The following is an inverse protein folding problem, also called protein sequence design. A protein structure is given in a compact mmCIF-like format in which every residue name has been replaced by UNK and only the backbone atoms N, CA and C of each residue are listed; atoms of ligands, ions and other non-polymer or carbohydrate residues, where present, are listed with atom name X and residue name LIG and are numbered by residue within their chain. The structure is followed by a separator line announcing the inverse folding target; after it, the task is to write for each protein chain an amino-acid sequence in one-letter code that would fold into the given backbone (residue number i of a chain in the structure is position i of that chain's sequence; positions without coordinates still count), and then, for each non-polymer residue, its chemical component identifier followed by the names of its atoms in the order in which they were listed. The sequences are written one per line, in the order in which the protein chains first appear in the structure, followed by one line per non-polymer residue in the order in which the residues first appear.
data_IF_446654042522
#
_entry.id   IF_446654042522
#
_cell.length_a   1.000
_cell.length_b   1.000
_cell.length_c   1.000
_cell.angle_alpha   90.00
_cell.angle_beta   90.00
_cell.angle_gamma   90.00
#
_symmetry.space_group_name_H-M   'P 1'
#
loop_
_entity.id
_entity.type
_entity.pdbx_description
1 polymer ?
#
# COMPACT_ATOMS: atom_id res chain seq x y z
N UNK A 1 4.75 14.65 14.84
CA UNK A 1 5.03 13.48 14.82
C UNK A 1 4.78 12.96 13.52
N UNK A 2 5.68 12.31 12.89
CA UNK A 2 5.56 11.93 11.58
C UNK A 2 4.66 10.79 11.32
N UNK A 3 3.56 10.73 11.34
CA UNK A 3 2.40 10.20 11.25
C UNK A 3 2.67 9.05 9.78
N UNK A 4 3.70 8.29 9.78
CA UNK A 4 3.52 6.84 9.00
C UNK A 4 2.12 6.37 9.11
N UNK A 5 1.00 6.81 8.03
CA UNK A 5 0.20 6.08 8.20
C UNK A 5 0.28 4.49 7.50
N UNK A 6 -0.41 3.52 8.45
CA UNK A 6 -0.79 2.29 8.09
C UNK A 6 -0.94 1.88 6.66
N UNK A 7 -0.79 0.47 6.28
CA UNK A 7 -1.89 0.40 4.85
C UNK A 7 -3.46 0.21 5.50
N UNK A 8 -4.01 -0.48 6.72
CA UNK A 8 -5.07 -0.25 6.82
C UNK A 8 -5.64 1.18 7.32
N UNK A 9 -4.89 1.98 7.68
CA UNK A 9 -5.39 3.90 7.36
C UNK A 9 -5.62 4.22 5.71
N UNK A 10 -4.64 4.03 4.88
CA UNK A 10 -4.35 4.21 3.56
C UNK A 10 -5.91 3.24 3.05
N UNK A 11 -6.26 1.95 3.30
CA UNK A 11 -7.09 1.42 2.94
C UNK A 11 -8.69 2.27 3.33
N UNK A 12 -8.76 2.94 4.45
CA UNK A 12 -9.82 2.92 5.12
C UNK A 12 -10.18 4.68 4.36
N UNK A 13 -9.01 5.22 4.16
CA UNK A 13 -9.02 6.54 3.55
C UNK A 13 -9.74 6.21 2.35
N UNK A 14 -8.82 5.70 1.68
CA UNK A 14 -9.43 5.56 0.30
C UNK A 14 -11.27 4.89 0.19
N UNK A 15 -11.50 3.99 0.99
CA UNK A 15 -12.98 3.34 1.06
C UNK A 15 -13.43 4.71 1.22
N UNK A 16 -13.44 5.33 2.00
CA UNK A 16 -14.01 6.64 2.31
C UNK A 16 -14.25 7.78 1.25
N UNK A 17 -12.93 7.78 0.30
CA UNK A 17 -12.95 8.83 -1.23
C UNK A 17 -13.92 7.98 -1.95
N UNK A 18 -13.64 6.70 -2.26
CA UNK A 18 -15.05 5.73 -3.08
C UNK A 18 -16.13 6.45 -2.59
N UNK A 19 -16.56 5.95 -1.31
CA UNK A 19 -17.87 6.26 -1.00
C UNK A 19 -18.45 7.90 -0.93
N UNK A 20 -17.16 8.73 -1.05
CA UNK A 20 -17.70 10.28 -1.08
C UNK A 20 -18.00 10.23 -2.67
N UNK A 21 -17.07 9.53 -3.51
CA UNK A 21 -17.19 9.56 -5.25
C UNK A 21 -18.48 9.28 -5.59
N UNK A 22 -19.35 8.49 -4.70
CA UNK A 22 -20.50 7.77 -5.25
C UNK A 22 -21.59 9.12 -4.65
N UNK A 23 -21.57 9.82 -4.03
CA UNK A 23 -22.27 10.94 -4.06
C UNK A 23 -22.82 11.39 -5.18
N UNK A 24 -23.86 11.72 -5.39
CA UNK A 24 -24.87 12.29 -6.46
C UNK A 24 -24.63 13.70 -5.95
N UNK A 25 -24.65 14.23 -4.98
CA UNK A 25 -24.28 15.69 -4.79
C UNK A 25 -22.84 16.11 -4.40
N UNK A 26 -22.19 15.57 -4.92
CA UNK A 26 -20.50 16.05 -4.87
C UNK A 26 -20.50 17.14 -6.40
N UNK A 27 -19.36 18.30 -5.86
CA UNK A 27 -19.46 19.45 -6.88
C UNK A 27 -18.59 18.63 -7.69
N UNK A 28 -18.39 19.21 -8.73
CA UNK A 28 -17.19 18.58 -10.08
C UNK A 28 -15.90 18.77 -9.41
N UNK A 29 -15.39 19.59 -8.53
CA UNK A 29 -14.31 20.35 -8.43
C UNK A 29 -14.18 19.33 -7.20
N UNK A 30 -14.57 19.35 -6.22
CA UNK A 30 -14.51 18.26 -5.23
C UNK A 30 -14.47 16.81 -5.55
N UNK A 31 -14.82 16.56 -6.37
CA UNK A 31 -14.99 15.03 -7.08
C UNK A 31 -13.49 14.68 -7.75
N UNK A 32 -12.84 15.75 -8.36
CA UNK A 32 -11.31 15.90 -9.07
C UNK A 32 -10.68 15.99 -7.76
N UNK A 33 -10.67 16.69 -6.62
CA UNK A 33 -9.60 16.80 -5.36
C UNK A 33 -10.08 15.08 -5.01
N UNK A 34 -10.55 14.41 -4.85
CA UNK A 34 -11.36 13.50 -3.92
C UNK A 34 -10.51 12.09 -4.89
N UNK A 35 -10.38 12.57 -6.62
CA UNK A 35 -10.01 11.73 -7.42
C UNK A 35 -8.26 11.45 -7.17
N UNK A 36 -8.09 12.72 -6.95
CA UNK A 36 -6.40 13.06 -7.42
C UNK A 36 -6.16 12.51 -5.99
N UNK A 37 -6.15 13.04 -4.71
CA UNK A 37 -6.22 12.07 -3.50
C UNK A 37 -6.32 10.58 -3.80
N UNK A 38 -7.22 10.34 -4.17
CA UNK A 38 -7.39 8.26 -4.09
C UNK A 38 -6.75 7.96 -5.33
N UNK A 39 -5.91 8.61 -5.74
CA UNK A 39 -5.11 7.82 -6.62
C UNK A 39 -3.71 8.26 -6.00
N UNK A 40 -3.37 9.27 -5.36
CA UNK A 40 -1.92 9.10 -4.46
C UNK A 40 -2.03 8.09 -3.65
N UNK A 41 -3.06 7.98 -2.96
CA UNK A 41 -3.40 6.74 -1.79
C UNK A 41 -3.27 5.24 -2.82
N UNK A 42 -4.08 5.16 -3.65
CA UNK A 42 -4.05 3.91 -4.24
C UNK A 42 -2.57 3.38 -4.73
N UNK A 43 -1.53 4.45 -5.58
CA UNK A 43 0.16 4.80 -5.22
C UNK A 43 0.70 4.13 -3.96
N UNK A 44 0.38 4.73 -2.72
CA UNK A 44 0.83 4.88 -1.50
C UNK A 44 0.95 3.28 -1.08
N UNK A 45 -0.57 2.39 -1.13
CA UNK A 45 -1.23 1.42 -0.80
C UNK A 45 0.10 0.36 -1.88
N UNK A 46 0.02 0.60 -3.14
CA UNK A 46 0.35 -0.68 -4.30
C UNK A 46 2.29 -0.42 -3.68
N UNK A 47 2.92 0.69 -3.20
CA UNK A 47 4.35 0.52 -2.81
C UNK A 47 4.25 0.23 -1.27
N UNK A 48 3.56 0.10 -0.52
CA UNK A 48 3.53 -0.38 0.75
C UNK A 48 3.64 -2.07 0.24
N UNK A 49 2.69 -2.15 -0.42
CA UNK A 49 2.98 -3.69 -0.50
C UNK A 49 4.30 -4.34 -1.32
N UNK A 50 4.14 -3.92 -2.31
CA UNK A 50 5.73 -4.18 -2.87
C UNK A 50 6.75 -4.17 -2.05
N UNK A 51 6.80 -3.10 -0.96
CA UNK A 51 7.68 -3.30 -0.30
C UNK A 51 7.76 -4.46 0.95
N UNK A 52 6.71 -4.78 0.84
CA UNK A 52 6.34 -5.98 1.94
C UNK A 52 6.90 -7.01 1.31
N UNK A 53 6.20 -7.38 -0.34
CA UNK A 53 6.31 -8.54 -1.10
C UNK A 53 7.86 -8.99 -0.90
N UNK A 54 8.60 -7.36 -1.14
CA UNK A 54 10.33 -7.68 -1.29
C UNK A 54 11.05 -8.02 0.07
N UNK A 55 10.74 -7.64 0.89
CA UNK A 55 11.19 -7.79 2.14
C UNK A 55 10.81 -9.43 2.63
N UNK A 56 9.75 -9.79 1.95
CA UNK A 56 9.30 -11.24 2.57
C UNK A 56 10.30 -12.18 1.11
N UNK A 57 10.11 -11.76 -0.07
CA UNK A 57 11.39 -12.36 -0.98
C UNK A 57 12.60 -12.42 -0.67
N UNK A 58 13.54 -11.37 0.12
CA UNK A 58 15.04 -11.17 0.52
C UNK A 58 14.72 -12.26 2.42
N UNK A 59 13.56 -12.42 2.84
CA UNK A 59 13.88 -13.73 4.09
C UNK A 59 13.78 -14.93 3.69
N UNK A 60 12.94 -15.24 2.13
CA UNK A 60 12.94 -16.64 1.66
C UNK A 60 14.40 -16.88 0.98
N UNK A 61 14.45 -15.84 0.08
CA UNK A 61 16.34 -16.08 -0.23
C UNK A 61 17.46 -16.33 0.64
N UNK A 62 17.22 -15.56 1.60
CA UNK A 62 18.43 -15.80 3.31
C UNK A 62 18.44 -17.35 3.32
N UNK A 63 16.94 -17.55 3.98
CA UNK A 63 17.19 -19.01 4.53
C UNK A 63 17.29 -19.97 3.30
N UNK A 64 16.96 -19.97 1.78
CA UNK A 64 17.49 -20.70 0.86
C UNK A 64 19.15 -21.11 0.92
N UNK A 65 19.85 -19.87 0.84
CA UNK A 65 21.15 -19.70 0.72
C UNK A 65 21.55 -20.29 2.47
N UNK A 66 20.94 -20.18 3.60
CA UNK A 66 21.76 -20.63 5.14
C UNK A 66 21.25 -22.29 5.01
N UNK A 67 20.80 -23.18 4.02
CA UNK A 67 20.39 -24.31 3.93
C UNK A 67 21.58 -25.00 3.04
N UNK A 68 22.12 -24.32 1.74
CA UNK A 68 23.25 -25.34 1.37
C UNK A 68 24.47 -24.99 1.91
N UNK A 69 24.78 -24.19 2.67
CA UNK A 69 26.23 -24.23 3.60
C UNK A 69 26.46 -25.31 4.71
N UNK A 70 25.15 -26.53 4.94
CA UNK A 70 24.92 -27.37 5.58
C UNK A 70 25.18 -28.69 4.33
N UNK A 71 25.74 -28.87 3.27
CA UNK A 71 25.79 -29.83 3.32
C UNK A 71 27.58 -30.49 2.29
N UNK A 72 28.35 -29.17 3.48
CA UNK A 72 29.70 -29.75 2.81
C UNK A 72 30.75 -30.00 3.45
N UNK A 73 30.44 -30.74 4.71
CA UNK A 73 31.62 -31.50 5.47
C UNK A 73 31.31 -33.09 5.17
#
# INVERSE_FOLDING_TARGET
MTENKTFEEMMQELEQIVNQLDNDQISLEASLELYQKGMALSKACESTLKDAEKKVSELIEKEADESDESQSE
#
